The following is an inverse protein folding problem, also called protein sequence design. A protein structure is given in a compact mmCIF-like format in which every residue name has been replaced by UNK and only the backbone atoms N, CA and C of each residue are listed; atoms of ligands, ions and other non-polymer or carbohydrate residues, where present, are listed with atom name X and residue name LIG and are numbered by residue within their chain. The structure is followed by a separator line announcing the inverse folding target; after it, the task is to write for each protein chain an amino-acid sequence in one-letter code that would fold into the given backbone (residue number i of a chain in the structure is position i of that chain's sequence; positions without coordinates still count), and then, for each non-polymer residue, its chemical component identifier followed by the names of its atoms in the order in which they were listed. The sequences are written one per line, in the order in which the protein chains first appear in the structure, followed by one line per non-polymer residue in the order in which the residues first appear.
data_IF_735207366571
#
_entry.id   IF_735207366571
#
_cell.length_a   1.000
_cell.length_b   1.000
_cell.length_c   1.000
_cell.angle_alpha   90.00
_cell.angle_beta   90.00
_cell.angle_gamma   90.00
#
_symmetry.space_group_name_H-M   'P 1'
#
loop_
_entity.id
_entity.type
_entity.pdbx_description
1 polymer ?
#
# COMPACT_ATOMS: atom_id res chain seq x y z
N UNK A 1 -9.38 -13.19 13.13
CA UNK A 1 -10.00 -13.79 11.65
C UNK A 1 -9.95 -12.53 10.79
N UNK A 2 -10.69 -11.74 11.10
CA UNK A 2 -11.31 -10.37 10.16
C UNK A 2 -10.48 -9.65 10.34
N UNK A 3 -9.56 -9.23 11.64
CA UNK A 3 -8.71 -7.69 10.91
C UNK A 3 -7.46 -8.41 9.63
N UNK A 4 -7.03 -9.44 9.51
CA UNK A 4 -6.25 -10.23 8.50
C UNK A 4 -6.70 -9.54 7.42
N UNK A 5 -7.90 -10.13 7.09
CA UNK A 5 -8.66 -9.98 5.97
C UNK A 5 -8.46 -8.53 5.41
N UNK A 6 -8.90 -7.92 6.81
CA UNK A 6 -9.14 -6.17 6.51
C UNK A 6 -8.28 -5.99 5.97
N UNK A 7 -7.02 -5.94 6.79
CA UNK A 7 -6.01 -5.23 6.85
C UNK A 7 -5.23 -5.86 5.02
N UNK A 8 -5.18 -6.89 4.35
CA UNK A 8 -5.38 -7.13 3.47
C UNK A 8 -5.79 -6.59 2.41
N UNK A 9 -6.78 -6.72 2.57
CA UNK A 9 -8.10 -6.04 1.69
C UNK A 9 -7.72 -4.64 0.93
N UNK A 10 -7.05 -3.47 2.43
CA UNK A 10 -6.85 -2.31 2.04
C UNK A 10 -5.50 -2.14 1.81
N UNK A 11 -4.60 -3.05 1.80
CA UNK A 11 -3.07 -2.99 1.28
C UNK A 11 -3.33 -3.14 -1.16
N UNK A 12 -4.69 -3.85 -0.87
CA UNK A 12 -5.20 -4.43 -2.20
C UNK A 12 -6.15 -3.03 -3.26
N UNK A 13 -6.22 -2.32 -1.96
CA UNK A 13 -7.18 -1.23 -2.60
C UNK A 13 -8.87 -1.90 -2.37
N UNK A 14 -9.06 -2.77 -2.00
CA UNK A 14 -10.49 -3.24 -1.74
C UNK A 14 -11.10 -3.22 -0.40
N UNK A 15 -11.63 -1.84 -0.96
CA UNK A 15 -12.49 -1.01 0.64
C UNK A 15 -14.17 -1.76 0.88
N UNK A 16 -14.71 -2.15 -0.27
CA UNK A 16 -16.37 -2.91 -0.55
C UNK A 16 -16.24 -4.05 0.25
N UNK A 17 -17.15 -3.90 1.20
CA UNK A 17 -17.40 -5.24 1.64
C UNK A 17 -17.62 -6.50 0.94
N UNK A 18 -18.61 -6.32 -0.46
CA UNK A 18 -18.77 -7.44 -1.57
C UNK A 18 -17.47 -7.31 -1.66
N UNK A 19 -16.48 -6.67 -2.47
CA UNK A 19 -15.38 -6.60 -3.28
C UNK A 19 -14.34 -7.75 -2.25
N UNK A 20 -14.08 -7.28 -1.28
CA UNK A 20 -13.27 -7.97 -0.24
C UNK A 20 -13.91 -9.57 0.04
N UNK A 21 -15.31 -9.97 0.18
CA UNK A 21 -15.96 -10.83 -0.15
C UNK A 21 -15.95 -11.80 -1.31
N UNK A 22 -15.53 -10.94 -2.60
CA UNK A 22 -15.53 -11.43 -3.64
C UNK A 22 -13.82 -11.85 -4.10
N UNK A 23 -12.91 -11.48 -3.06
CA UNK A 23 -11.85 -11.71 -2.53
C UNK A 23 -11.44 -12.48 -2.51
N UNK A 24 -12.19 -12.92 -1.32
CA UNK A 24 -11.93 -14.22 -0.71
C UNK A 24 -12.12 -15.65 -1.55
N UNK A 25 -13.21 -15.63 -2.51
CA UNK A 25 -12.92 -16.68 -3.49
C UNK A 25 -12.39 -16.42 -4.36
N UNK A 26 -11.75 -15.33 -5.14
CA UNK A 26 -11.22 -15.49 -6.08
C UNK A 26 -9.55 -15.09 -5.85
N UNK A 27 -9.10 -14.88 -4.87
CA UNK A 27 -7.62 -15.30 -4.74
C UNK A 27 -6.96 -15.74 -4.12
N UNK A 28 -6.14 -17.03 -4.53
CA UNK A 28 -5.93 -17.88 -3.32
C UNK A 28 -5.05 -17.48 -1.81
N UNK A 29 -4.38 -16.06 -2.11
CA UNK A 29 -3.62 -15.80 -1.40
C UNK A 29 -4.44 -14.99 -0.08
N UNK A 30 -5.71 -14.90 -0.70
CA UNK A 30 -6.67 -14.06 0.58
C UNK A 30 -7.59 -16.03 1.07
N UNK A 31 -7.57 -17.17 0.60
CA UNK A 31 -8.02 -18.13 0.72
C UNK A 31 -7.49 -18.89 1.84
N UNK A 32 -5.99 -18.71 1.85
CA UNK A 32 -5.25 -19.20 2.00
C UNK A 32 -4.71 -18.26 3.95
N UNK A 33 -5.11 -16.54 3.34
CA UNK A 33 -4.77 -15.54 4.51
C UNK A 33 -5.70 -16.46 5.86
N UNK A 34 -7.12 -16.02 4.93
CA UNK A 34 -8.23 -16.85 5.66
C UNK A 34 -8.55 -18.03 6.33
N UNK A 35 -8.02 -19.01 5.57
CA UNK A 35 -7.81 -20.78 6.40
C UNK A 35 -8.88 -21.08 6.08
N UNK A 36 -9.19 -21.27 4.75
CA UNK A 36 -11.05 -21.75 4.14
C UNK A 36 -12.11 -20.92 4.84
N UNK A 37 -11.83 -19.91 5.45
CA UNK A 37 -13.30 -19.15 6.08
C UNK A 37 -13.58 -17.85 5.08
N UNK A 38 -15.22 -17.95 4.86
CA UNK A 38 -15.51 -17.45 3.49
C UNK A 38 -15.87 -16.60 4.29
N UNK A 39 -16.18 -15.46 4.98
CA UNK A 39 -16.90 -14.55 6.47
C UNK A 39 -18.08 -13.86 4.86
N UNK A 40 -19.30 -13.72 5.39
CA UNK A 40 -20.02 -12.93 4.36
C UNK A 40 -19.71 -11.72 3.94
N UNK A 41 -20.23 -10.48 3.27
CA UNK A 41 -19.94 -9.21 3.36
C UNK A 41 -20.68 -8.45 4.95
N UNK A 42 -21.86 -9.06 5.50
CA UNK A 42 -22.44 -8.51 6.22
C UNK A 42 -21.48 -8.58 7.67
N UNK A 43 -20.76 -10.06 7.94
CA UNK A 43 -19.77 -9.92 8.48
C UNK A 43 -18.70 -9.54 8.61
N UNK A 44 -18.03 -9.23 7.19
CA UNK A 44 -16.88 -8.31 7.13
C UNK A 44 -17.60 -6.48 7.63
N UNK A 45 -18.64 -6.40 7.24
CA UNK A 45 -18.85 -4.92 7.56
C UNK A 45 -19.39 -4.73 9.39
N UNK A 46 -20.12 -5.73 9.68
CA UNK A 46 -20.45 -6.11 11.24
C UNK A 46 -18.67 -5.69 11.99
N UNK A 47 -17.54 -6.11 11.31
CA UNK A 47 -16.42 -6.23 12.17
C UNK A 47 -15.80 -4.53 12.01
N UNK A 48 -15.80 -4.23 10.78
CA UNK A 48 -15.57 -2.54 10.71
C UNK A 48 -16.37 -1.74 11.57
N UNK A 49 -17.76 -1.95 11.34
CA UNK A 49 -18.25 -0.86 12.22
C UNK A 49 -18.22 -0.42 13.31
N UNK A 50 -17.81 -1.91 14.27
CA UNK A 50 -17.02 -2.06 15.90
C UNK A 50 -16.43 -0.70 16.05
N UNK A 51 -16.63 0.22 16.84
CA UNK A 51 -15.64 1.12 17.10
C UNK A 51 -14.15 0.94 17.76
N UNK A 52 -14.04 -0.63 18.14
CA UNK A 52 -12.59 -0.72 19.27
C UNK A 52 -11.78 -1.49 17.72
N UNK A 53 -12.32 -2.01 16.89
CA UNK A 53 -11.66 -2.59 15.76
C UNK A 53 -11.60 -1.94 14.44
N UNK A 54 -12.14 -0.29 14.61
CA UNK A 54 -12.00 0.37 13.63
C UNK A 54 -10.45 1.13 14.21
N UNK A 55 -10.36 1.73 15.33
CA UNK A 55 -9.28 2.19 16.04
C UNK A 55 -8.17 1.37 15.77
N UNK A 56 -8.50 -0.08 16.02
CA UNK A 56 -7.23 -1.08 16.03
C UNK A 56 -6.47 -1.02 14.53
N UNK A 57 -7.82 -1.10 13.09
CA UNK A 57 -7.30 -0.75 12.00
C UNK A 57 -6.95 0.48 11.81
N UNK A 58 -7.17 0.81 12.03
CA UNK A 58 -6.29 2.56 11.77
C UNK A 58 -5.07 2.25 12.31
N UNK A 59 -4.67 2.39 13.74
CA UNK A 59 -3.40 2.46 14.35
C UNK A 59 -2.28 0.85 13.66
N UNK A 60 -2.75 0.05 13.21
CA UNK A 60 -2.43 -0.94 12.33
C UNK A 60 -1.64 -0.60 11.19
N UNK A 61 -2.64 0.45 9.99
CA UNK A 61 -2.43 0.98 9.09
C UNK A 61 -1.03 2.39 9.01
N UNK A 62 -1.12 3.14 10.17
CA UNK A 62 -0.39 3.99 10.79
C UNK A 62 1.21 3.02 11.13
N UNK A 63 1.10 2.14 11.69
CA UNK A 63 2.13 1.31 12.03
C UNK A 63 2.98 0.87 10.74
N UNK A 64 2.15 0.37 9.72
CA UNK A 64 2.82 0.00 8.35
C UNK A 64 3.23 0.48 8.01
N UNK A 65 2.85 2.04 7.44
CA UNK A 65 2.68 2.89 6.61
C UNK A 65 4.39 3.24 7.16
N UNK A 66 4.35 3.62 8.56
CA UNK A 66 5.27 4.24 9.37
C UNK A 66 7.04 3.53 8.98
N UNK A 67 6.84 1.69 8.98
CA UNK A 67 7.56 1.13 9.00
C UNK A 67 8.32 0.65 7.25
N UNK A 68 7.39 0.86 6.68
CA UNK A 68 7.71 1.33 4.98
C UNK A 68 8.50 2.41 5.05
N UNK A 69 8.30 3.40 5.68
CA UNK A 69 9.03 4.80 5.21
C UNK A 69 10.16 4.78 5.97
N UNK A 70 10.04 3.82 6.72
CA UNK A 70 12.22 3.84 7.89
C UNK A 70 12.39 2.77 6.90
N UNK A 71 12.03 1.54 6.38
CA UNK A 71 12.75 0.61 5.34
C UNK A 71 13.93 1.61 4.04
N UNK A 72 12.66 2.00 3.56
CA UNK A 72 12.81 3.29 2.40
C UNK A 72 14.11 4.19 2.42
N UNK A 73 14.11 4.80 4.12
CA UNK A 73 14.88 5.36 4.67
C UNK A 73 16.02 4.60 4.78
N UNK A 74 16.33 3.71 5.35
CA UNK A 74 17.55 2.29 5.14
C UNK A 74 17.72 2.27 4.22
N UNK A 75 17.12 2.09 3.07
CA UNK A 75 17.53 1.34 1.72
C UNK A 75 18.25 2.72 1.43
N UNK A 76 17.77 3.99 1.26
CA UNK A 76 18.61 5.18 0.47
C UNK A 76 19.59 5.17 1.55
N UNK A 77 20.03 5.26 2.34
CA UNK A 77 21.00 5.06 3.61
C UNK A 77 22.26 4.21 2.72
N UNK A 78 21.82 2.92 2.82
CA UNK A 78 22.57 1.87 2.10
C UNK A 78 23.25 2.32 0.80
N UNK A 79 22.11 2.58 -0.06
CA UNK A 79 22.79 2.84 -1.45
C UNK A 79 23.76 4.46 -1.44
N UNK A 80 23.73 5.12 -0.46
CA UNK A 80 23.86 6.20 -0.36
C UNK A 80 25.42 5.78 0.53
N UNK A 81 25.85 5.13 1.34
CA UNK A 81 27.13 4.66 1.99
C UNK A 81 27.97 3.75 0.70
N UNK A 82 26.95 3.00 -0.06
CA UNK A 82 27.96 2.15 -0.84
C UNK A 82 28.82 2.55 -1.93
N UNK A 83 28.67 4.01 -1.94
CA UNK A 83 29.31 5.29 -3.05
C UNK A 83 30.11 4.46 -4.80
N UNK A 84 28.85 3.98 -5.19
CA UNK A 84 28.55 3.37 -6.51
C UNK A 84 28.01 4.36 -7.38
N UNK A 85 27.21 5.02 -7.26
CA UNK A 85 26.66 6.67 -7.99
C UNK A 85 27.07 7.62 -7.31
N UNK A 86 27.79 8.24 -7.61
CA UNK A 86 28.07 9.56 -7.35
C UNK A 86 27.89 10.11 -9.16
N UNK A 87 26.47 9.89 -9.60
CA UNK A 87 26.20 10.63 -11.13
C UNK A 87 26.46 12.21 -10.38
N UNK A 88 27.58 12.85 -11.02
CA UNK A 88 27.58 14.18 -11.21
C UNK A 88 26.06 14.96 -11.54
N UNK A 89 25.82 16.25 -10.71
CA UNK A 89 24.66 16.69 -11.37
C UNK A 89 24.43 17.71 -12.32
N UNK A 90 25.77 17.29 -12.78
CA UNK A 90 25.87 18.53 -14.04
C UNK A 90 24.96 18.06 -15.16
N UNK A 91 24.42 16.60 -15.44
CA UNK A 91 23.82 16.26 -16.65
C UNK A 91 22.20 16.55 -16.57
N UNK A 92 21.94 17.09 -15.67
CA UNK A 92 20.14 17.75 -15.72
C UNK A 92 20.49 19.36 -15.46
N UNK A 93 21.42 19.70 -16.03
CA UNK A 93 21.26 20.64 -16.25
C UNK A 93 21.18 21.28 -18.11
N UNK A 94 20.23 20.73 -18.78
CA UNK A 94 19.89 21.01 -20.15
C UNK A 94 18.67 21.28 -20.04
N UNK A 95 18.15 22.90 -20.36
CA UNK A 95 16.86 23.44 -20.22
C UNK A 95 16.54 23.21 -21.90
N UNK A 96 15.69 22.09 -22.03
CA UNK A 96 15.25 22.04 -23.51
C UNK A 96 13.59 22.36 -23.50
N UNK A 97 13.38 23.71 -23.23
CA UNK A 97 12.00 24.11 -23.24
C UNK A 97 11.79 25.26 -23.59
N UNK A 98 12.76 25.61 -24.96
CA UNK A 98 12.54 27.17 -25.48
C UNK A 98 12.87 27.19 -26.79
N UNK A 99 12.06 26.51 -27.73
CA UNK A 99 12.00 26.68 -29.11
C UNK A 99 11.39 26.04 -30.06
N UNK A 100 9.97 26.32 -29.44
CA UNK A 100 8.70 26.27 -30.47
C UNK A 100 7.65 27.51 -30.47
N UNK A 101 7.70 28.49 -30.55
CA UNK A 101 6.66 29.44 -30.78
C UNK A 101 7.14 30.41 -31.57
N UNK A 102 7.13 30.13 -32.91
CA UNK A 102 7.18 31.26 -34.38
C UNK A 102 6.39 30.34 -35.42
N UNK A 103 5.65 30.58 -35.22
CA UNK A 103 4.23 29.93 -36.71
C UNK A 103 2.83 30.84 -36.27
N UNK A 104 2.68 32.30 -35.88
CA UNK A 104 1.95 32.93 -36.18
C UNK A 104 2.49 34.30 -36.22
#
# INVERSE_FOLDING_TARGET
MMLKITSYSYTQSEFSGRRIEKLLHNSIRMMWLAQDQTPSYKTINLFRVNPNTDALIESLFIQFHNKMHIKKADFYQIINRNQLFSLPKNLMSRPLYLRINTYY
#
